data_IF_916828353996
#
_entry.id   IF_916828353996
#
_cell.length_a   1.000
_cell.length_b   1.000
_cell.length_c   1.000
_cell.angle_alpha   90.00
_cell.angle_beta   90.00
_cell.angle_gamma   90.00
#
_symmetry.space_group_name_H-M   'P 1'
#
loop_
_entity.id
_entity.type
_entity.pdbx_description
1 polymer ?
#
# COMPACT_ATOMS: atom_id res chain seq x y z
N UNK A 1 -18.15 4.50 -9.27
CA UNK A 1 -17.13 4.90 -10.50
C UNK A 1 -16.35 3.82 -10.79
N UNK A 2 -15.75 4.07 -12.21
CA UNK A 2 -15.10 2.45 -12.94
C UNK A 2 -14.09 2.93 -11.66
N UNK A 3 -13.41 1.26 -12.22
CA UNK A 3 -11.94 0.71 -11.35
C UNK A 3 -10.63 2.05 -11.95
N UNK A 4 -10.45 2.22 -13.46
CA UNK A 4 -9.93 3.53 -13.88
C UNK A 4 -9.92 4.74 -13.30
N UNK A 5 -10.92 5.22 -12.64
CA UNK A 5 -11.48 6.22 -11.99
C UNK A 5 -10.76 6.37 -10.66
N UNK A 6 -10.67 5.38 -9.68
CA UNK A 6 -10.78 5.58 -8.50
C UNK A 6 -9.02 5.68 -8.04
N UNK A 7 -8.59 6.12 -7.00
CA UNK A 7 -7.82 6.41 -6.67
C UNK A 7 -7.19 4.99 -5.88
N UNK A 8 -5.39 5.19 -5.96
CA UNK A 8 -4.66 4.13 -5.46
C UNK A 8 -3.40 5.16 -4.87
N UNK A 9 -2.82 4.55 -3.35
CA UNK A 9 -2.05 5.05 -2.74
C UNK A 9 -0.77 3.62 -2.46
N UNK A 10 0.35 4.31 -1.97
CA UNK A 10 1.31 3.12 -1.32
C UNK A 10 2.37 3.59 -2.94
N UNK A 11 3.86 3.55 -1.63
CA UNK A 11 4.83 3.34 -2.76
C UNK A 11 5.49 4.59 -2.38
N UNK A 12 6.69 4.90 -3.30
CA UNK A 12 7.99 6.36 -2.76
C UNK A 12 7.21 7.63 -2.46
N UNK A 13 6.17 7.63 -3.42
CA UNK A 13 5.38 9.15 -4.02
C UNK A 13 4.32 9.88 -2.60
N UNK A 14 3.82 8.41 -1.88
CA UNK A 14 2.49 8.40 -1.18
C UNK A 14 2.48 8.44 0.64
N UNK A 15 2.47 6.81 0.47
CA UNK A 15 2.21 5.87 1.85
C UNK A 15 3.86 5.33 1.39
N UNK A 16 4.93 5.33 2.23
CA UNK A 16 6.05 4.71 1.95
C UNK A 16 6.02 3.36 3.22
N UNK A 17 5.10 3.42 3.53
CA UNK A 17 4.91 2.32 4.03
C UNK A 17 3.89 0.84 4.02
N UNK A 18 3.46 1.36 2.49
CA UNK A 18 3.15 0.31 1.42
C UNK A 18 3.76 0.22 0.17
N UNK A 19 3.32 -1.11 -0.31
CA UNK A 19 3.80 -1.02 -1.53
C UNK A 19 3.27 -0.64 -2.45
N UNK A 20 3.59 -0.62 -3.90
CA UNK A 20 3.13 0.28 -5.09
C UNK A 20 1.35 0.19 -5.24
N UNK A 21 0.79 1.04 -5.01
CA UNK A 21 -0.36 1.13 -5.11
C UNK A 21 -1.51 -0.36 -3.66
N UNK A 22 -0.97 -0.59 -2.93
CA UNK A 22 -1.72 -1.34 -1.85
C UNK A 22 -2.28 -0.86 -0.90
N UNK A 23 -2.42 0.54 -0.53
CA UNK A 23 -3.13 0.84 0.18
C UNK A 23 -4.48 0.60 -0.19
N UNK A 24 -5.04 0.55 0.80
CA UNK A 24 -6.99 0.77 0.74
C UNK A 24 -7.64 -0.46 1.29
N UNK A 25 -8.71 -0.60 0.68
CA UNK A 25 -10.00 -1.72 0.03
C UNK A 25 -9.01 -3.02 -0.62
N UNK A 26 -9.05 -3.84 -0.33
CA UNK A 26 -9.02 -4.97 -0.93
C UNK A 26 -10.24 -5.81 -1.82
N UNK A 27 -10.42 -6.23 -2.65
CA UNK A 27 -11.42 -7.34 -3.21
C UNK A 27 -11.09 -8.43 -2.64
N UNK A 28 -11.58 -9.77 -2.38
CA UNK A 28 -11.81 -10.72 -2.52
C UNK A 28 -11.54 -11.34 -3.50
N UNK A 29 -11.00 -12.21 -4.18
CA UNK A 29 -11.29 -13.25 -5.13
C UNK A 29 -11.35 -14.45 -5.41
N UNK A 30 -12.73 -15.14 -5.60
CA UNK A 30 -12.46 -16.41 -5.53
C UNK A 30 -13.00 -17.05 -6.85
N UNK A 31 -11.50 -17.44 -7.07
CA UNK A 31 -11.82 -17.98 -9.15
C UNK A 31 -12.89 -19.35 -9.20
N UNK A 32 -13.34 -18.71 -9.83
CA UNK A 32 -14.80 -19.84 -10.85
C UNK A 32 -13.92 -19.93 -11.99
N UNK A 33 -14.56 -21.21 -12.60
CA UNK A 33 -13.65 -21.97 -13.63
C UNK A 33 -12.35 -22.73 -13.21
N UNK A 34 -12.39 -23.47 -15.18
CA UNK A 34 -10.78 -24.10 -14.94
C UNK A 34 -10.03 -23.14 -15.38
N UNK A 35 -8.90 -23.36 -14.40
CA UNK A 35 -7.88 -22.51 -14.68
C UNK A 35 -6.80 -23.57 -15.20
N UNK A 36 -5.98 -23.50 -16.06
CA UNK A 36 -4.26 -24.47 -16.66
C UNK A 36 -3.35 -23.84 -15.96
N UNK A 37 -2.28 -24.97 -15.49
CA UNK A 37 -0.72 -24.01 -15.26
C UNK A 37 -0.20 -23.96 -16.86
N UNK A 38 1.41 -23.41 -17.45
CA UNK A 38 2.06 -23.62 -18.08
C UNK A 38 1.79 -24.66 -18.95
N UNK A 39 2.38 -25.98 -18.15
CA UNK A 39 2.06 -27.35 -19.10
C UNK A 39 0.71 -27.37 -19.96
N UNK A 40 -0.41 -26.78 -19.81
CA UNK A 40 -1.95 -26.90 -19.88
C UNK A 40 -2.78 -27.95 -18.99
N UNK A 41 -2.30 -28.44 -17.64
CA UNK A 41 -2.58 -28.96 -16.30
C UNK A 41 -4.19 -28.06 -15.91
N UNK A 42 -5.05 -28.34 -15.83
CA UNK A 42 -6.04 -28.31 -14.60
C UNK A 42 -5.92 -28.05 -13.43
N UNK A 43 -5.49 -26.50 -12.67
CA UNK A 43 -5.53 -26.58 -11.70
C UNK A 43 -6.47 -25.73 -10.85
N UNK A 44 -6.56 -25.83 -9.25
CA UNK A 44 -7.15 -25.10 -8.89
C UNK A 44 -6.33 -24.21 -8.25
N UNK A 45 -7.26 -22.62 -8.49
CA UNK A 45 -6.80 -21.67 -7.12
C UNK A 45 -7.08 -20.89 -5.88
N UNK A 46 -6.26 -20.85 -4.96
CA UNK A 46 -6.99 -20.66 -3.70
C UNK A 46 -7.45 -19.66 -4.02
N UNK A 47 -8.54 -18.87 -3.41
CA UNK A 47 -9.21 -17.65 -2.93
C UNK A 47 -7.90 -16.47 -2.91
N UNK A 48 -8.03 -14.76 -3.44
CA UNK A 48 -7.05 -14.29 -3.18
C UNK A 48 -7.34 -12.68 -2.49
N UNK A 49 -6.46 -11.93 -2.43
CA UNK A 49 -7.26 -10.42 -2.27
C UNK A 49 -6.05 -9.73 -3.27
N UNK A 50 -7.29 -8.67 -3.74
CA UNK A 50 -6.02 -7.62 -4.90
C UNK A 50 -6.43 -6.19 -4.37
N UNK A 51 -5.40 -5.36 -4.10
CA UNK A 51 -6.07 -3.54 -4.07
C UNK A 51 -6.90 -3.23 -4.99
N UNK A 52 -8.36 -2.75 -4.77
CA UNK A 52 -9.28 -2.42 -5.07
C UNK A 52 -9.78 -1.03 -5.45
N UNK A 53 -8.96 -0.41 -4.77
CA UNK A 53 -8.71 1.09 -4.65
C UNK A 53 -9.90 2.14 -4.10
N UNK A 54 -10.37 3.06 -4.32
CA UNK A 54 -11.76 3.60 -3.57
C UNK A 54 -11.50 5.16 -4.53
N UNK A 55 -13.17 5.41 -3.91
CA UNK A 55 -13.11 6.86 -4.22
C UNK A 55 -13.56 7.86 -3.73
N UNK A 56 -12.27 7.93 -2.03
CA UNK A 56 -11.42 8.40 -1.69
C UNK A 56 -10.08 8.47 -1.32
N UNK A 57 -9.74 9.63 -1.55
CA UNK A 57 -7.86 9.36 -0.50
C UNK A 57 -8.09 10.46 0.48
N UNK A 58 -6.98 10.56 1.39
CA UNK A 58 -6.76 11.29 2.57
C UNK A 58 -5.19 10.91 2.86
N UNK A 59 -4.10 11.73 2.80
CA UNK A 59 -2.86 11.60 2.81
C UNK A 59 -2.46 12.66 4.01
N UNK A 60 -1.84 12.35 4.37
CA UNK A 60 -0.54 13.70 4.91
C UNK A 60 0.95 13.14 5.58
N UNK A 61 2.03 13.90 4.58
CA UNK A 61 3.31 13.32 4.34
C UNK A 61 4.26 14.84 5.57
N UNK A 62 4.87 14.25 6.42
CA UNK A 62 5.70 15.07 7.09
C UNK A 62 6.90 14.95 6.72
N UNK A 63 7.74 15.74 6.24
CA UNK A 63 9.31 15.61 6.33
C UNK A 63 10.22 16.65 6.64
N UNK A 64 11.39 16.37 7.60
CA UNK A 64 12.20 17.47 7.77
C UNK A 64 13.36 16.68 7.35
N UNK A 65 14.25 18.11 6.82
CA UNK A 65 14.94 17.68 5.55
C UNK A 65 16.52 18.77 6.40
N UNK A 66 17.49 17.42 7.57
CA UNK A 66 18.33 17.98 7.62
C UNK A 66 19.67 17.71 7.02
N UNK A 67 20.35 18.66 6.56
CA UNK A 67 21.53 18.66 6.00
C UNK A 67 22.64 18.11 6.40
N UNK A 68 23.31 16.83 6.13
CA UNK A 68 24.06 16.43 7.06
C UNK A 68 25.60 16.77 6.15
N UNK A 69 26.10 17.00 4.98
CA UNK A 69 27.04 17.35 4.65
C UNK A 69 26.77 17.57 3.02
N UNK A 70 27.88 18.76 2.61
CA UNK A 70 27.25 18.95 0.77
C UNK A 70 26.15 18.53 -0.09
N UNK A 71 26.47 16.90 -0.03
CA UNK A 71 26.05 15.85 -1.05
C UNK A 71 25.10 15.06 -0.01
N UNK A 72 25.10 14.97 1.24
CA UNK A 72 23.95 14.40 1.91
C UNK A 72 23.25 15.02 2.74
N UNK A 73 21.64 14.72 2.86
CA UNK A 73 20.87 15.35 3.60
C UNK A 73 20.40 13.67 4.07
N UNK A 74 19.74 13.40 5.34
CA UNK A 74 18.52 12.93 6.07
C UNK A 74 17.37 13.33 6.26
N UNK A 75 16.68 12.38 5.82
CA UNK A 75 14.82 12.90 5.74
C UNK A 75 14.07 11.63 6.76
N UNK A 76 13.98 12.17 7.91
CA UNK A 76 12.82 11.56 8.75
C UNK A 76 11.23 11.60 8.54
N UNK A 77 10.66 11.03 8.41
CA UNK A 77 9.62 11.45 7.97
C UNK A 77 8.30 10.55 8.66
N UNK A 78 7.57 11.26 8.33
CA UNK A 78 6.33 10.31 9.06
C UNK A 78 4.97 10.81 7.61
N UNK A 79 4.39 9.52 7.42
CA UNK A 79 3.19 9.17 6.20
C UNK A 79 2.08 8.65 7.02
N UNK A 80 0.64 9.64 7.08
CA UNK A 80 -0.52 9.07 7.97
C UNK A 80 -1.61 9.29 6.59
N UNK A 81 -2.44 7.96 6.33
CA UNK A 81 -3.35 7.78 5.35
C UNK A 81 -3.73 6.37 4.72
N UNK A 82 -5.01 6.79 4.02
CA UNK A 82 -5.04 5.75 3.26
C UNK A 82 -6.02 5.63 2.32
N UNK A 83 -6.26 4.66 1.45
CA UNK A 83 -7.15 4.93 0.09
C UNK A 83 -8.53 4.53 0.71
N UNK A 84 -9.96 4.85 0.68
CA UNK A 84 -10.87 4.45 1.30
C UNK A 84 -12.26 4.41 0.05
N UNK A 85 -13.01 3.74 0.28
CA UNK A 85 -14.10 3.10 -0.10
C UNK A 85 -15.05 4.50 -0.68
N UNK A 86 -15.74 5.39 0.25
CA UNK A 86 -16.34 6.14 -0.32
C UNK A 86 -15.49 7.35 0.99
N UNK A 87 -15.94 8.85 0.91
CA UNK A 87 -15.44 9.70 1.75
C UNK A 87 -15.61 9.82 3.36
N UNK A 88 -17.06 9.13 3.46
CA UNK A 88 -17.60 9.24 4.63
C UNK A 88 -16.54 7.89 5.71
N UNK A 89 -16.17 6.99 5.07
CA UNK A 89 -15.94 6.01 5.60
C UNK A 89 -14.06 6.33 6.40
N UNK A 90 -13.71 7.57 5.88
CA UNK A 90 -12.76 8.36 6.38
C UNK A 90 -12.84 8.65 8.19
N UNK A 91 -13.84 8.87 8.39
CA UNK A 91 -14.68 9.17 9.79
C UNK A 91 -15.16 8.39 10.51
N UNK A 92 -15.96 7.89 9.82
CA UNK A 92 -17.18 6.66 10.48
C UNK A 92 -16.85 5.61 9.34
N UNK A 93 -15.84 4.42 10.00
CA UNK A 93 -15.89 3.51 8.57
C UNK A 93 -17.01 2.23 8.84
N UNK A 94 -17.38 1.91 8.05
CA UNK A 94 -18.69 0.92 8.29
C UNK A 94 -18.00 -0.50 8.69
N UNK A 95 -19.72 -0.52 9.42
CA UNK A 95 -19.47 -1.98 10.18
C UNK A 95 -19.86 -3.62 9.06
N UNK A 96 -18.57 -4.00 9.14
CA UNK A 96 -18.44 -5.29 8.71
C UNK A 96 -18.25 -6.49 9.34
N UNK A 97 -19.40 -7.56 9.20
CA UNK A 97 -19.69 -8.37 9.60
C UNK A 97 -19.07 -10.15 8.78
N UNK A 98 -19.00 -9.57 7.40
CA UNK A 98 -18.38 -10.67 6.55
C UNK A 98 -16.89 -10.46 6.32
N UNK A 99 -16.51 -11.30 5.95
CA UNK A 99 -14.63 -11.42 5.34
C UNK A 99 -14.89 -10.60 4.28
N UNK A 100 -15.66 -10.52 3.47
CA UNK A 100 -15.71 -9.54 1.77
C UNK A 100 -15.73 -8.39 2.84
N UNK A 101 -16.85 -8.17 3.56
CA UNK A 101 -16.64 -6.21 3.88
C UNK A 101 -15.66 -5.84 5.16
N UNK A 102 -15.15 -7.17 5.65
CA UNK A 102 -14.23 -6.57 6.31
C UNK A 102 -12.89 -6.16 5.64
N UNK A 103 -12.37 -6.82 4.36
CA UNK A 103 -11.58 -6.43 3.43
C UNK A 103 -11.51 -5.23 2.57
N UNK A 104 -12.96 -4.14 2.65
CA UNK A 104 -13.44 -3.18 2.04
C UNK A 104 -13.29 -2.12 2.98
N UNK A 105 -12.77 -2.38 4.54
CA UNK A 105 -12.55 -1.77 5.23
C UNK A 105 -10.96 -1.01 5.23
N UNK A 106 -11.23 0.36 4.82
CA UNK A 106 -10.18 0.86 4.88
C UNK A 106 -9.53 1.59 6.39
N UNK A 107 -8.69 1.33 7.26
CA UNK A 107 -8.67 2.39 8.47
C UNK A 107 -7.57 3.44 7.79
N UNK A 108 -7.10 4.46 8.41
CA UNK A 108 -6.03 5.57 8.84
C UNK A 108 -4.62 4.94 9.09
N UNK A 109 -3.86 4.61 8.34
CA UNK A 109 -2.75 4.24 8.69
C UNK A 109 -1.59 4.83 8.68
N UNK A 110 -0.34 4.59 9.51
CA UNK A 110 0.71 5.80 10.41
C UNK A 110 2.16 4.76 9.82
N UNK A 111 2.90 5.64 9.04
CA UNK A 111 4.25 5.08 8.95
C UNK A 111 4.84 5.81 9.35
N UNK A 112 6.03 5.58 9.83
CA UNK A 112 7.49 6.51 10.02
C UNK A 112 8.56 5.85 9.22
N UNK A 113 9.58 7.07 8.99
CA UNK A 113 10.49 6.29 8.38
C UNK A 113 11.94 7.18 8.18
N UNK A 114 13.09 6.94 7.95
CA UNK A 114 13.45 7.34 7.28
C UNK A 114 14.21 7.12 5.74
N UNK A 115 14.78 8.76 5.29
CA UNK A 115 15.42 8.57 4.03
C UNK A 115 16.57 9.05 4.06
N UNK A 116 17.46 8.77 3.27
CA UNK A 116 18.44 9.68 2.52
C UNK A 116 18.59 9.83 1.44
N UNK A 117 19.59 11.02 1.05
CA UNK A 117 19.49 11.83 -0.17
C UNK A 117 20.79 12.35 -0.38
N UNK A 118 21.50 11.92 -1.86
CA UNK A 118 22.73 11.93 -2.49
C UNK A 118 22.65 12.79 -3.42
N UNK A 119 22.92 13.76 -3.61
CA UNK A 119 22.96 14.81 -4.57
C UNK A 119 24.72 14.01 -5.80
N UNK A 120 24.18 13.69 -6.56
CA UNK A 120 24.96 13.02 -7.54
C UNK A 120 25.78 14.47 -8.48
N UNK A 121 27.19 14.13 -9.05
CA UNK A 121 27.72 14.61 -9.77
C UNK A 121 26.98 15.55 -11.19
N UNK A 122 26.43 14.52 -11.83
CA UNK A 122 25.12 15.01 -12.96
C UNK A 122 24.37 15.84 -12.98
N UNK A 123 24.16 16.79 -11.18
CA UNK A 123 22.90 17.56 -11.15
C UNK A 123 21.78 16.68 -10.56
N UNK A 124 21.40 15.48 -10.29
CA UNK A 124 20.78 14.65 -9.57
C UNK A 124 20.39 14.41 -8.18
N UNK A 125 19.38 13.88 -7.88
CA UNK A 125 19.50 12.97 -6.34
C UNK A 125 19.47 11.53 -6.23
N UNK A 126 20.14 10.91 -5.75
CA UNK A 126 19.81 9.44 -5.48
C UNK A 126 18.78 9.77 -3.78
N UNK A 127 17.58 9.05 -3.91
CA UNK A 127 17.20 8.93 -2.67
C UNK A 127 17.14 7.21 -2.41
N UNK A 128 16.78 6.98 -0.96
CA UNK A 128 16.40 5.82 -0.50
C UNK A 128 15.84 6.00 1.16
N UNK A 129 14.78 5.46 0.71
CA UNK A 129 13.76 5.75 1.84
C UNK A 129 13.19 4.29 2.61
N UNK A 130 13.45 4.25 4.08
CA UNK A 130 13.20 3.38 4.73
C UNK A 130 11.76 3.40 5.05
N UNK A 131 10.49 2.88 5.62
CA UNK A 131 9.32 2.98 6.02
C UNK A 131 8.86 1.96 6.84
N UNK A 132 8.55 2.51 7.78
CA UNK A 132 8.13 1.25 8.67
C UNK A 132 6.55 1.72 9.35
N UNK A 133 5.81 0.74 9.06
CA UNK A 133 4.41 0.72 9.07
C UNK A 133 3.90 0.35 10.34
N UNK A 134 3.22 1.22 11.16
CA UNK A 134 3.20 1.10 12.57
C UNK A 134 2.10 -0.31 12.67
N UNK A 135 1.05 -0.20 12.34
CA UNK A 135 0.06 -0.59 12.03
C UNK A 135 -0.36 -1.46 10.84
N UNK A 136 -0.22 -2.72 10.04
CA UNK A 136 -0.02 -3.39 8.78
C UNK A 136 -1.43 -3.62 9.46
N UNK A 137 -2.34 -3.01 7.68
CA UNK A 137 -3.76 -3.89 7.50
C UNK A 137 -3.65 -5.43 7.50
N UNK A 138 -4.46 -5.90 7.46
CA UNK A 138 -4.70 -7.59 7.77
C UNK A 138 -5.91 -7.69 6.58
N UNK A 139 -6.01 -8.97 6.12
CA UNK A 139 -7.37 -8.89 4.65
C UNK A 139 -7.82 -10.62 5.14
N UNK A 140 -8.84 -10.62 5.01
CA UNK A 140 -9.09 -12.31 5.26
C UNK A 140 -9.33 -13.15 3.88
N UNK A 141 -8.73 -13.93 3.84
CA UNK A 141 -9.53 -14.65 2.73
C UNK A 141 -10.02 -15.81 2.93
N UNK A 142 -11.03 -16.18 2.52
CA UNK A 142 -12.18 -17.19 2.83
C UNK A 142 -11.48 -18.43 2.27
N UNK A 143 -11.35 -19.46 3.33
CA UNK A 143 -11.26 -20.80 2.77
C UNK A 143 -12.56 -22.01 2.81
N UNK A 144 -12.62 -22.51 1.64
CA UNK A 144 -13.64 -23.52 1.52
C UNK A 144 -14.34 -24.50 3.34
N UNK A 145 -13.42 -24.92 3.03
CA UNK A 145 -13.47 -26.02 4.61
C UNK A 145 -12.43 -25.57 6.14
N UNK A 146 -12.00 -24.48 5.81
CA UNK A 146 -10.82 -23.52 6.95
C UNK A 146 -11.76 -22.75 7.58
N UNK A 147 -11.27 -21.89 8.74
CA UNK A 147 -11.24 -20.35 8.89
C UNK A 147 -10.62 -19.33 7.75
N UNK A 148 -10.98 -18.27 7.95
CA UNK A 148 -10.03 -17.48 6.92
C UNK A 148 -8.73 -17.12 7.29
N UNK A 149 -7.89 -17.47 6.24
CA UNK A 149 -6.71 -17.06 6.22
C UNK A 149 -6.13 -15.67 6.37
N UNK A 150 -5.29 -15.10 7.01
CA UNK A 150 -5.14 -13.63 7.40
C UNK A 150 -4.21 -13.46 6.17
N UNK A 151 -4.03 -12.51 5.78
CA UNK A 151 -3.33 -11.99 4.50
C UNK A 151 -2.61 -10.84 5.49
N UNK A 152 -1.67 -10.53 6.02
CA UNK A 152 -1.34 -8.87 6.33
C UNK A 152 0.00 -8.56 5.58
N UNK A 153 0.04 -7.20 5.66
CA UNK A 153 0.83 -6.47 4.72
C UNK A 153 2.44 -6.45 5.23
N UNK A 154 3.39 -5.77 4.54
CA UNK A 154 4.54 -6.36 4.92
C UNK A 154 4.55 -5.32 5.99
N UNK A 155 5.66 -4.97 7.07
CA UNK A 155 5.56 -3.84 7.96
C UNK A 155 6.43 -2.99 8.06
N UNK A 156 7.97 -3.17 6.56
CA UNK A 156 9.16 -2.56 6.73
C UNK A 156 9.07 -2.13 5.11
N UNK A 157 9.48 -1.57 4.21
CA UNK A 157 9.12 -1.17 3.13
C UNK A 157 10.55 -0.23 2.13
N UNK A 158 11.18 -0.52 1.82
CA UNK A 158 12.15 0.52 0.81
C UNK A 158 11.78 0.62 -0.51
N UNK A 159 12.18 2.38 -0.04
CA UNK A 159 12.07 2.80 -1.71
C UNK A 159 13.58 3.12 -2.41
N UNK A 160 13.35 3.41 -3.76
CA UNK A 160 14.27 3.96 -4.23
C UNK A 160 13.82 4.93 -4.88
N UNK A 161 14.57 6.84 -4.96
CA UNK A 161 14.12 7.46 -5.71
C UNK A 161 14.98 8.48 -6.70
N UNK A 162 14.75 8.34 -7.93
CA UNK A 162 16.21 9.09 -8.73
C UNK A 162 14.94 10.60 -8.92
N UNK A 163 15.86 11.57 -9.01
CA UNK A 163 15.35 12.70 -9.55
C UNK A 163 15.45 12.91 -11.00
N UNK A 164 14.51 13.29 -11.95
CA UNK A 164 14.87 13.15 -13.36
C UNK A 164 16.11 14.55 -13.41
N UNK A 165 17.36 14.29 -14.05
CA UNK A 165 17.83 15.44 -14.75
C UNK A 165 17.88 15.51 -15.93
N UNK A 166 17.69 17.12 -16.32
CA UNK A 166 17.47 17.21 -17.47
C UNK A 166 18.53 17.29 -18.17
#
# INVERSE_FOLDING_TARGET
MPISERFFAGGSTTLRGFDFEEAGPRAVIVPQGTFLNSSGQQVTLDPFTLPFGGNALAIVNLEARLPISRSLRAVPFYDGGNVFRRAGDIFNPPNANTSFEKNLRALWSHTVGLGFRLRTPVGGELGVDIGYLINPPRFLIPQINNPDAIYKLRQTQIHFRFSQAF
#
